data_IF_235384109186
#
_entry.id   IF_235384109186
#
_cell.length_a   1.000
_cell.length_b   1.000
_cell.length_c   1.000
_cell.angle_alpha   90.00
_cell.angle_beta   90.00
_cell.angle_gamma   90.00
#
_symmetry.space_group_name_H-M   'P 1'
#
loop_
_entity.id
_entity.type
_entity.pdbx_description
1 polymer ?
#
# COMPACT_ATOMS: atom_id res chain seq x y z
N UNK A 1 38.52 10.72 -3.45
CA UNK A 1 36.82 10.52 -3.23
C UNK A 1 36.20 10.38 -3.95
N UNK A 2 36.43 9.06 -4.37
CA UNK A 2 35.16 8.08 -5.20
C UNK A 2 35.33 6.50 -4.54
N UNK A 3 36.74 6.11 -3.71
CA UNK A 3 37.43 4.79 -3.02
C UNK A 3 36.30 4.51 -1.94
N UNK A 4 35.17 5.56 -1.64
CA UNK A 4 34.74 5.36 -0.14
C UNK A 4 33.18 5.04 -0.38
N UNK A 5 32.58 4.62 -1.41
CA UNK A 5 31.24 4.71 -1.32
C UNK A 5 30.83 2.87 -2.03
N UNK A 6 32.51 2.34 -2.45
CA UNK A 6 32.46 1.01 -2.22
C UNK A 6 32.06 0.09 -1.23
N UNK A 7 32.47 0.37 0.09
CA UNK A 7 32.04 -0.16 1.27
C UNK A 7 31.00 -0.39 1.84
N UNK A 8 29.52 -0.11 1.54
CA UNK A 8 28.46 -0.59 1.97
C UNK A 8 27.46 -1.67 1.63
N UNK A 9 28.54 -2.83 0.75
CA UNK A 9 28.18 -3.80 0.26
C UNK A 9 28.27 -4.84 0.94
N UNK A 10 28.98 -4.99 2.12
CA UNK A 10 29.30 -6.35 2.79
C UNK A 10 28.53 -6.23 4.31
N UNK A 11 27.58 -5.52 4.40
CA UNK A 11 26.72 -6.42 5.93
C UNK A 11 25.87 -6.94 5.67
N UNK A 12 26.24 -7.95 5.89
CA UNK A 12 25.04 -9.38 5.31
C UNK A 12 23.49 -8.85 6.32
N UNK A 13 22.78 -8.76 5.41
CA UNK A 13 21.93 -8.58 5.74
C UNK A 13 20.69 -10.14 6.21
N UNK A 14 20.80 -10.24 7.19
CA UNK A 14 20.35 -11.55 7.73
C UNK A 14 18.81 -11.43 7.91
N UNK A 15 18.28 -11.99 6.54
CA UNK A 15 16.74 -11.69 6.62
C UNK A 15 16.02 -12.95 7.56
N UNK A 16 15.84 -12.55 8.63
CA UNK A 16 15.46 -12.61 9.67
C UNK A 16 13.86 -13.26 8.93
N UNK A 17 13.58 -14.25 8.60
CA UNK A 17 12.46 -14.87 7.72
C UNK A 17 11.08 -15.44 9.13
N UNK A 18 10.10 -14.37 9.32
CA UNK A 18 9.03 -14.54 10.17
C UNK A 18 7.97 -15.40 9.59
N UNK A 19 8.10 -16.70 9.39
CA UNK A 19 7.63 -18.11 9.53
C UNK A 19 6.10 -17.85 10.54
N UNK A 20 5.30 -17.61 9.98
CA UNK A 20 3.93 -17.39 10.70
C UNK A 20 2.82 -17.49 9.50
N UNK A 21 3.16 -18.55 9.02
CA UNK A 21 1.88 -19.47 8.23
C UNK A 21 1.42 -20.29 9.46
N UNK A 22 0.04 -19.54 9.80
CA UNK A 22 -0.90 -20.18 10.67
C UNK A 22 -2.02 -21.21 9.33
N UNK A 23 -2.24 -22.48 9.90
CA UNK A 23 -2.84 -22.89 8.91
C UNK A 23 -4.53 -23.04 9.02
N UNK A 24 -4.72 -22.94 7.72
CA UNK A 24 -6.48 -23.32 7.31
C UNK A 24 -7.39 -23.77 8.17
N UNK A 25 -8.05 -23.20 8.71
CA UNK A 25 -9.27 -23.84 9.68
C UNK A 25 -10.76 -24.48 8.79
N UNK A 26 -10.83 -25.35 8.33
CA UNK A 26 -11.99 -25.53 7.30
C UNK A 26 -12.85 -25.28 8.72
N UNK A 27 -13.99 -24.36 8.48
CA UNK A 27 -15.25 -24.03 8.88
C UNK A 27 -16.29 -24.10 7.86
N UNK A 28 -17.18 -24.73 7.73
CA UNK A 28 -18.55 -25.44 7.12
C UNK A 28 -19.39 -24.10 7.72
N UNK A 29 -19.95 -23.08 7.04
CA UNK A 29 -21.12 -22.40 7.47
C UNK A 29 -21.82 -22.37 6.13
N UNK A 30 -23.21 -23.11 5.90
CA UNK A 30 -24.63 -22.69 5.45
C UNK A 30 -24.75 -21.78 6.48
N UNK A 31 -25.56 -20.41 5.07
CA UNK A 31 -26.73 -20.20 5.55
C UNK A 31 -27.19 -19.95 3.92
N UNK A 32 -28.85 -20.47 4.02
CA UNK A 32 -29.70 -19.97 2.64
C UNK A 32 -29.68 -18.52 2.62
N UNK A 33 -29.32 -18.19 1.23
CA UNK A 33 -29.81 -16.52 0.95
C UNK A 33 -30.53 -16.10 -0.33
N UNK A 34 -31.68 -15.64 -0.05
CA UNK A 34 -32.37 -15.24 -0.96
C UNK A 34 -32.13 -14.04 -1.53
N UNK A 35 -31.92 -14.33 -2.86
CA UNK A 35 -31.27 -13.48 -4.10
C UNK A 35 -31.74 -12.10 -4.30
N UNK A 36 -30.83 -11.19 -3.68
CA UNK A 36 -30.91 -9.81 -3.76
C UNK A 36 -30.05 -9.16 -4.76
N UNK A 37 -30.15 -8.41 -5.87
CA UNK A 37 -29.38 -8.32 -6.99
C UNK A 37 -27.94 -7.33 -6.40
N UNK A 38 -26.90 -8.45 -6.94
CA UNK A 38 -25.64 -8.06 -6.82
C UNK A 38 -25.23 -7.10 -7.78
N UNK A 39 -25.07 -5.97 -6.57
CA UNK A 39 -23.88 -4.61 -7.49
C UNK A 39 -22.75 -5.12 -8.33
N UNK A 40 -22.75 -4.35 -9.27
CA UNK A 40 -21.61 -5.00 -10.06
C UNK A 40 -20.21 -4.41 -9.63
N UNK A 41 -19.57 -5.88 -9.62
CA UNK A 41 -18.40 -6.21 -9.17
C UNK A 41 -17.38 -5.49 -10.17
N UNK A 42 -16.64 -4.20 -9.62
CA UNK A 42 -16.45 -3.23 -10.05
C UNK A 42 -14.13 -4.18 -9.60
N UNK A 43 -14.21 -5.16 -11.25
CA UNK A 43 -12.94 -5.34 -11.70
C UNK A 43 -11.84 -4.66 -10.85
N UNK A 44 -11.25 -5.54 -9.71
CA UNK A 44 -10.18 -4.54 -9.42
C UNK A 44 -8.94 -5.01 -10.29
N UNK A 45 -8.29 -4.15 -10.75
CA UNK A 45 -6.84 -4.25 -11.82
C UNK A 45 -5.74 -4.30 -10.37
N UNK A 46 -4.68 -5.30 -11.25
CA UNK A 46 -3.46 -5.11 -9.99
C UNK A 46 -2.77 -4.23 -10.71
N UNK A 47 -2.11 -3.35 -10.02
CA UNK A 47 -1.12 -2.61 -10.74
C UNK A 47 -0.15 -2.99 -11.67
N UNK A 48 0.29 -2.61 -12.63
CA UNK A 48 1.38 -3.33 -13.81
C UNK A 48 2.46 -3.43 -13.36
N UNK A 49 3.10 -2.23 -11.54
CA UNK A 49 4.17 -2.44 -11.58
C UNK A 49 4.87 -3.95 -10.93
N UNK A 50 5.91 -4.78 -10.99
CA UNK A 50 5.76 -5.95 -10.72
C UNK A 50 6.41 -5.95 -9.52
N UNK A 51 5.55 -6.70 -8.26
CA UNK A 51 5.61 -6.61 -6.97
C UNK A 51 5.06 -6.18 -6.11
N UNK A 52 4.16 -4.59 -6.90
CA UNK A 52 3.52 -4.21 -6.31
C UNK A 52 2.14 -4.87 -5.50
N UNK A 53 2.18 -4.66 -4.27
CA UNK A 53 0.53 -5.81 -3.71
C UNK A 53 -0.95 -4.95 -3.46
N UNK A 54 -0.96 -3.81 -4.03
CA UNK A 54 -2.22 -2.77 -4.13
C UNK A 54 -2.77 -3.26 -5.48
N UNK A 55 -4.04 -3.83 -5.13
CA UNK A 55 -5.23 -4.07 -5.98
C UNK A 55 -6.11 -2.89 -5.28
N UNK A 56 -6.60 -2.40 -6.73
CA UNK A 56 -7.50 -1.23 -6.47
C UNK A 56 -8.02 -0.80 -7.81
N UNK A 57 -8.23 0.62 -7.94
CA UNK A 57 -8.47 1.76 -9.05
C UNK A 57 -6.80 2.30 -9.39
N UNK A 58 -6.68 1.70 -11.08
CA UNK A 58 -5.58 1.96 -11.50
C UNK A 58 -5.89 2.80 -12.36
N UNK A 59 -5.39 3.89 -13.16
CA UNK A 59 -5.80 4.37 -14.02
C UNK A 59 -5.30 3.83 -15.56
N UNK A 60 -5.33 4.44 -16.65
CA UNK A 60 -5.15 3.92 -18.33
C UNK A 60 -3.89 3.04 -18.37
N UNK A 61 -2.95 3.62 -17.73
CA UNK A 61 -1.62 3.30 -17.69
C UNK A 61 -0.92 1.87 -17.12
N UNK A 62 -2.31 1.53 -16.02
CA UNK A 62 -2.71 0.29 -15.39
C UNK A 62 -1.95 0.86 -14.42
N UNK A 63 -1.20 1.74 -14.06
CA UNK A 63 -0.65 2.05 -12.75
C UNK A 63 -2.03 2.49 -11.43
N UNK A 64 -0.77 2.27 -9.96
CA UNK A 64 -1.95 2.47 -9.20
C UNK A 64 -1.28 4.01 -8.43
N UNK A 65 -2.08 4.80 -7.77
CA UNK A 65 -1.60 6.11 -7.20
C UNK A 65 -0.51 6.01 -6.30
N UNK A 66 0.62 5.38 -6.14
CA UNK A 66 1.58 5.47 -5.69
C UNK A 66 2.36 5.09 -6.31
N UNK A 67 2.15 4.32 -8.10
CA UNK A 67 3.16 4.72 -8.85
C UNK A 67 2.63 5.47 -10.44
N UNK A 68 1.85 7.10 -9.58
CA UNK A 68 1.35 7.79 -10.67
C UNK A 68 0.14 7.94 -11.21
N UNK A 69 -0.56 6.77 -11.08
CA UNK A 69 -2.23 7.19 -11.48
C UNK A 69 -2.40 8.00 -11.14
N UNK A 70 -3.44 9.10 -11.96
CA UNK A 70 -3.83 10.58 -11.16
C UNK A 70 -5.52 10.12 -10.72
N UNK A 71 -5.42 10.73 -9.89
CA UNK A 71 -7.13 10.79 -8.98
C UNK A 71 -8.02 11.25 -9.82
N UNK A 72 -9.18 11.08 -10.35
CA UNK A 72 -10.12 11.51 -10.67
C UNK A 72 -10.56 12.21 -10.63
N UNK A 73 -10.89 13.62 -11.19
CA UNK A 73 -11.27 14.80 -11.47
C UNK A 73 -12.46 15.50 -11.30
N UNK A 74 -13.02 16.26 -10.72
CA UNK A 74 -14.10 16.46 -10.87
C UNK A 74 -15.35 16.53 -12.25
N UNK A 75 -16.11 16.35 -12.69
CA UNK A 75 -16.92 16.37 -13.95
C UNK A 75 -17.22 17.32 -14.77
N UNK A 76 -17.15 18.76 -13.63
CA UNK A 76 -17.17 20.01 -14.10
C UNK A 76 -16.09 21.04 -14.63
N UNK A 77 -16.14 21.33 -15.65
CA UNK A 77 -15.48 21.54 -16.97
C UNK A 77 -14.17 22.80 -15.72
N UNK A 78 -12.56 23.19 -15.53
CA UNK A 78 -12.46 23.99 -14.88
C UNK A 78 -12.19 23.59 -13.35
N UNK A 79 -12.89 22.90 -12.62
CA UNK A 79 -12.72 22.56 -11.70
C UNK A 79 -11.78 21.51 -11.03
N UNK A 80 -10.52 22.07 -10.57
CA UNK A 80 -9.42 21.43 -9.57
C UNK A 80 -9.47 20.18 -8.52
N UNK A 81 -10.85 20.20 -7.91
CA UNK A 81 -11.09 19.55 -6.85
C UNK A 81 -11.67 17.49 -7.67
N UNK A 82 -10.89 17.09 -6.66
CA UNK A 82 -11.49 15.62 -6.87
C UNK A 82 -12.45 15.01 -6.80
N UNK A 83 -12.92 13.93 -7.45
CA UNK A 83 -14.38 13.55 -7.49
C UNK A 83 -14.35 12.64 -5.94
N UNK A 84 -15.38 12.73 -4.93
CA UNK A 84 -15.71 11.93 -3.72
C UNK A 84 -17.01 11.04 -4.33
N UNK A 85 -18.16 11.51 -5.16
CA UNK A 85 -18.79 10.20 -5.31
C UNK A 85 -19.85 10.41 -5.99
N UNK A 86 -20.30 9.89 -7.20
CA UNK A 86 -20.83 10.08 -8.57
C UNK A 86 -20.14 10.94 -9.52
N UNK A 87 -18.81 10.85 -9.85
CA UNK A 87 -18.16 11.81 -10.53
C UNK A 87 -17.90 13.19 -10.07
N UNK A 88 -18.43 13.88 -8.74
CA UNK A 88 -18.48 15.28 -8.47
C UNK A 88 -17.69 15.25 -7.67
N UNK A 89 -17.49 16.80 -7.17
CA UNK A 89 -16.90 16.85 -6.02
C UNK A 89 -17.75 17.57 -4.94
N UNK A 90 -17.13 17.64 -3.95
CA UNK A 90 -18.66 18.46 -2.72
C UNK A 90 -18.98 19.45 -2.78
N UNK A 91 -18.00 20.34 -3.25
CA UNK A 91 -18.72 22.03 -3.83
C UNK A 91 -19.62 21.60 -5.07
N UNK A 92 -19.51 20.58 -5.91
CA UNK A 92 -20.45 20.55 -7.25
C UNK A 92 -21.23 19.26 -6.64
N UNK A 93 -21.70 18.93 -5.31
CA UNK A 93 -23.36 18.52 -5.14
C UNK A 93 -22.65 16.70 -4.81
N UNK A 94 -21.48 16.61 -4.57
CA UNK A 94 -21.00 14.90 -3.96
C UNK A 94 -21.40 14.79 -2.52
N UNK A 95 -22.48 14.50 -2.53
CA UNK A 95 -23.49 13.68 -0.98
C UNK A 95 -22.04 12.61 -0.46
N UNK A 96 -21.74 12.80 0.85
CA UNK A 96 -20.85 11.86 1.25
C UNK A 96 -22.07 10.68 2.24
N UNK A 97 -21.48 9.80 1.95
CA UNK A 97 -22.14 8.48 2.74
C UNK A 97 -22.71 8.57 4.30
N UNK A 98 -23.77 8.76 4.52
CA UNK A 98 -24.01 8.88 5.83
C UNK A 98 -23.92 7.58 6.60
N UNK A 99 -24.13 7.53 7.78
CA UNK A 99 -23.86 6.31 8.92
C UNK A 99 -25.32 5.53 8.38
N UNK A 100 -24.91 4.22 8.49
CA UNK A 100 -26.35 3.31 8.21
C UNK A 100 -27.38 3.10 9.51
N UNK A 101 -26.58 3.93 10.58
CA UNK A 101 -27.06 3.64 11.78
C UNK A 101 -28.26 4.42 11.87
N UNK A 102 -29.58 3.74 12.21
CA UNK A 102 -31.01 4.40 12.04
C UNK A 102 -30.49 5.80 13.52
N UNK A 103 -31.67 6.61 12.38
CA UNK A 103 -31.13 8.06 13.26
C UNK A 103 -29.51 8.92 12.84
N UNK A 104 -28.81 8.27 12.51
CA UNK A 104 -27.68 8.63 12.47
C UNK A 104 -27.16 9.37 11.15
N UNK A 105 -26.87 11.04 11.20
CA UNK A 105 -26.53 11.62 10.04
C UNK A 105 -24.81 12.01 10.25
N UNK A 106 -24.69 11.46 10.75
CA UNK A 106 -22.95 11.68 11.05
C UNK A 106 -22.37 11.06 9.45
N UNK A 107 -20.93 11.42 9.13
CA UNK A 107 -20.47 11.05 7.26
C UNK A 107 -20.27 9.35 7.98
N UNK A 108 -20.24 8.58 7.13
CA UNK A 108 -19.38 7.22 7.00
C UNK A 108 -17.60 7.08 7.18
N UNK A 109 -16.90 6.68 7.48
CA UNK A 109 -15.48 6.66 8.12
C UNK A 109 -15.15 5.21 7.27
N UNK A 110 -15.84 4.18 7.65
CA UNK A 110 -15.75 2.77 7.42
C UNK A 110 -16.58 1.86 7.57
N UNK A 111 -16.57 0.86 6.78
CA UNK A 111 -17.88 0.35 6.17
C UNK A 111 -19.11 0.29 6.27
N UNK A 112 -19.60 1.67 6.12
CA UNK A 112 -21.35 2.26 6.17
C UNK A 112 -21.30 2.88 7.15
N UNK A 113 -20.22 2.97 8.22
CA UNK A 113 -20.64 3.82 9.92
C UNK A 113 -19.95 4.44 10.00
N UNK A 114 -20.01 5.66 10.86
CA UNK A 114 -19.39 6.35 11.26
C UNK A 114 -18.45 6.49 12.51
N UNK A 115 -17.76 7.12 12.80
CA UNK A 115 -16.75 6.85 13.78
C UNK A 115 -17.02 6.38 15.30
N UNK A 116 -18.15 6.64 15.63
CA UNK A 116 -18.86 6.24 17.06
C UNK A 116 -19.46 4.49 16.45
N UNK A 117 -20.38 4.76 15.45
CA UNK A 117 -20.69 3.32 15.31
C UNK A 117 -20.31 1.97 14.33
N UNK A 118 -18.95 2.78 13.86
CA UNK A 118 -18.05 1.54 13.12
C UNK A 118 -17.20 0.79 14.76
N UNK A 119 -16.73 -0.20 14.02
CA UNK A 119 -16.13 -1.11 14.97
C UNK A 119 -15.36 -0.10 15.78
N UNK A 120 -15.28 -0.72 17.00
CA UNK A 120 -14.59 -0.51 18.24
C UNK A 120 -13.29 -0.85 17.73
N UNK A 121 -12.53 0.35 18.08
CA UNK A 121 -10.59 0.46 17.59
C UNK A 121 -10.50 -0.40 18.89
N UNK A 122 -8.89 -1.07 18.45
CA UNK A 122 -8.42 -1.87 18.87
C UNK A 122 -7.34 -1.34 20.15
N UNK A 123 -7.40 -1.13 21.33
CA UNK A 123 -7.06 -0.87 22.57
C UNK A 123 -5.54 -1.36 22.75
N UNK A 124 -4.01 -0.27 23.21
CA UNK A 124 -3.10 -0.90 23.27
C UNK A 124 -3.18 -2.17 23.96
N UNK A 125 -2.05 -3.34 23.67
CA UNK A 125 -1.99 -4.60 24.43
C UNK A 125 -1.03 -3.94 25.94
N UNK A 126 -0.77 -3.28 26.47
CA UNK A 126 -0.19 -2.28 27.28
C UNK A 126 -0.93 -2.98 29.03
N UNK A 127 -0.95 -4.16 29.97
CA UNK A 127 -1.88 -3.74 31.24
C UNK A 127 -2.33 -2.05 31.41
N UNK A 128 -3.52 -2.10 32.19
CA UNK A 128 -3.88 -0.85 32.47
C UNK A 128 -3.73 0.60 31.60
N UNK A 129 -3.35 0.14 29.89
CA UNK A 129 -3.52 1.09 29.45
C UNK A 129 -4.86 1.41 28.66
N UNK A 130 -5.84 2.29 28.33
CA UNK A 130 -6.74 3.00 27.80
C UNK A 130 -6.49 3.46 26.33
N UNK A 131 -5.22 3.66 26.22
CA UNK A 131 -5.21 4.22 24.62
C UNK A 131 -5.79 3.20 23.44
N UNK A 132 -5.82 4.42 22.52
CA UNK A 132 -6.31 3.43 21.42
C UNK A 132 -4.29 2.83 20.61
N UNK A 133 -4.82 1.46 20.02
CA UNK A 133 -3.61 0.74 19.54
C UNK A 133 -3.27 1.38 18.00
N UNK A 134 -2.34 2.05 17.88
CA UNK A 134 -1.98 2.65 16.56
C UNK A 134 -1.00 1.78 15.34
N UNK A 135 -0.17 0.78 15.74
CA UNK A 135 0.51 -0.07 15.24
C UNK A 135 1.21 -1.16 16.54
N UNK A 136 1.28 -2.37 15.81
CA UNK A 136 1.70 -3.48 16.55
C UNK A 136 0.64 -4.06 17.88
N UNK A 137 -0.50 -3.29 17.86
CA UNK A 137 -0.92 -3.45 19.29
C UNK A 137 -0.50 -2.73 19.88
N UNK A 138 0.13 -1.63 20.18
CA UNK A 138 0.17 -0.66 21.18
C UNK A 138 -0.01 0.75 20.75
N UNK A 139 0.15 1.71 21.65
CA UNK A 139 -0.62 3.11 21.32
C UNK A 139 0.73 3.86 21.61
N UNK A 140 0.74 5.09 20.69
CA UNK A 140 1.54 5.70 20.61
C UNK A 140 2.78 6.20 21.61
N UNK A 141 2.18 6.67 23.26
CA UNK A 141 3.32 6.27 24.08
C UNK A 141 3.72 4.28 24.50
N UNK A 142 3.56 3.53 23.86
CA UNK A 142 3.84 2.48 24.72
C UNK A 142 5.03 2.02 23.09
N UNK A 143 5.00 2.88 22.32
CA UNK A 143 6.39 2.52 21.29
C UNK A 143 5.07 2.36 19.76
N UNK A 144 4.20 2.89 19.24
CA UNK A 144 3.62 2.62 18.37
C UNK A 144 4.43 3.97 17.83
N UNK A 145 5.95 4.24 17.26
CA UNK A 145 5.86 5.17 16.47
C UNK A 145 6.55 4.17 15.35
N UNK A 146 6.49 5.38 13.64
CA UNK A 146 7.15 4.83 12.90
C UNK A 146 8.61 4.39 12.94
N UNK A 147 9.50 3.31 12.27
CA UNK A 147 10.53 3.10 12.62
C UNK A 147 11.54 4.43 11.13
N UNK A 148 12.07 4.63 12.02
CA UNK A 148 13.45 5.60 11.52
C UNK A 148 13.43 5.54 9.53
N UNK A 149 14.42 6.27 9.17
CA UNK A 149 15.30 5.56 7.90
C UNK A 149 16.15 4.98 8.10
N UNK A 150 16.81 3.94 7.35
CA UNK A 150 17.74 3.24 7.64
C UNK A 150 19.29 4.23 7.02
N UNK A 151 18.89 5.48 5.87
CA UNK A 151 19.95 5.82 5.71
C UNK A 151 20.38 6.68 6.75
N UNK A 152 21.89 6.86 6.76
CA UNK A 152 22.95 7.99 7.18
C UNK A 152 22.20 9.26 7.35
N UNK A 153 22.37 9.61 8.73
CA UNK A 153 21.81 10.91 8.57
C UNK A 153 20.62 11.19 8.41
N UNK A 154 19.21 10.23 8.02
CA UNK A 154 17.92 11.09 7.90
C UNK A 154 16.60 10.68 8.77
N UNK A 155 16.51 11.38 9.20
CA UNK A 155 15.23 11.54 10.51
C UNK A 155 13.84 11.53 9.85
N UNK A 156 13.81 10.80 8.57
CA UNK A 156 12.28 10.90 8.13
C UNK A 156 11.80 9.33 8.69
N UNK A 157 10.91 9.47 8.88
CA UNK A 157 9.94 7.91 9.14
C UNK A 157 9.56 7.41 8.12
N UNK A 158 10.41 5.65 7.71
CA UNK A 158 10.13 4.81 7.34
C UNK A 158 8.98 4.51 6.66
N UNK A 159 8.36 3.97 5.32
CA UNK A 159 7.15 3.72 5.32
C UNK A 159 7.54 2.09 4.65
N UNK A 160 8.14 1.56 3.92
CA UNK A 160 8.46 0.57 3.68
C UNK A 160 10.02 0.27 3.30
N UNK A 161 10.26 -1.12 3.88
CA UNK A 161 11.94 -1.90 3.90
C UNK A 161 12.97 -0.87 4.96
N UNK A 162 12.23 -0.21 5.72
CA UNK A 162 13.33 0.51 6.46
C UNK A 162 13.73 1.79 5.95
N UNK A 163 12.87 1.94 4.52
CA UNK A 163 13.43 3.54 3.76
C UNK A 163 11.96 4.62 4.28
N UNK A 164 12.52 6.04 3.81
CA UNK A 164 11.44 6.98 3.93
C UNK A 164 11.37 6.63 2.57
N UNK A 165 9.53 7.51 2.30
CA UNK A 165 9.22 7.66 0.75
C UNK A 165 9.86 7.80 0.05
N UNK A 166 10.92 9.00 -0.01
CA UNK A 166 12.32 9.58 -0.85
C UNK A 166 13.21 8.37 -1.16
N UNK A 167 13.80 7.96 0.07
CA UNK A 167 14.55 6.66 -0.28
C UNK A 167 14.31 5.68 -0.90
N UNK A 168 13.22 5.23 -0.66
CA UNK A 168 12.13 3.77 -1.07
C UNK A 168 12.59 4.06 -2.48
N UNK A 169 12.00 5.29 -3.50
CA UNK A 169 12.00 5.72 -4.68
C UNK A 169 13.07 5.55 -5.12
N UNK A 170 14.45 6.32 -4.49
CA UNK A 170 15.52 6.53 -5.10
C UNK A 170 16.13 4.97 -5.30
N UNK A 171 15.94 3.95 -4.20
CA UNK A 171 16.65 2.79 -4.29
C UNK A 171 15.58 1.90 -5.21
N UNK A 172 14.25 2.39 -5.65
CA UNK A 172 14.17 1.45 -6.52
C UNK A 172 14.22 1.52 -8.28
N UNK A 173 14.65 2.48 -8.17
CA UNK A 173 15.22 3.31 -9.39
C UNK A 173 16.83 2.72 -9.64
N UNK A 174 17.50 2.36 -8.63
CA UNK A 174 18.77 2.15 -8.47
C UNK A 174 18.66 0.48 -8.75
N UNK A 175 18.14 -0.38 -8.19
CA UNK A 175 18.06 -1.36 -8.21
C UNK A 175 17.10 -2.19 -9.74
N UNK A 176 16.79 -1.15 -10.35
CA UNK A 176 15.86 -1.04 -11.54
C UNK A 176 17.00 -1.27 -12.92
N UNK A 177 17.98 -0.26 -12.33
CA UNK A 177 19.06 0.13 -13.57
C UNK A 177 20.26 -1.05 -13.12
N UNK A 178 20.65 -1.35 -11.78
CA UNK A 178 21.13 -2.68 -11.66
C UNK A 178 20.44 -3.95 -12.44
N UNK A 179 19.37 -4.49 -12.33
CA UNK A 179 18.89 -5.43 -12.82
C UNK A 179 18.59 -5.54 -14.47
N UNK A 180 18.39 -4.18 -14.94
CA UNK A 180 18.73 -3.99 -16.65
C UNK A 180 20.01 -4.13 -16.94
N UNK A 181 20.90 -3.72 -16.43
CA UNK A 181 22.56 -3.82 -16.45
C UNK A 181 22.76 -5.83 -16.33
N UNK A 182 22.58 -5.82 -15.53
CA UNK A 182 22.36 -7.44 -15.16
C UNK A 182 22.09 -8.18 -16.26
N UNK A 183 21.00 -7.85 -17.00
CA UNK A 183 19.79 -8.65 -17.93
C UNK A 183 20.77 -8.18 -19.27
N UNK A 184 20.99 -7.09 -19.56
CA UNK A 184 21.94 -6.84 -20.94
C UNK A 184 23.42 -7.57 -20.88
N UNK A 185 23.87 -7.80 -20.02
CA UNK A 185 25.38 -8.59 -19.51
C UNK A 185 25.49 -10.27 -19.98
N UNK A 186 24.07 -10.68 -19.29
CA UNK A 186 23.45 -12.01 -19.23
C UNK A 186 23.34 -12.32 -20.90
N UNK A 187 22.50 -11.20 -22.09
CA UNK A 187 22.05 -11.41 -23.00
C UNK A 187 23.45 -11.59 -24.17
N UNK A 188 24.42 -10.55 -23.79
CA UNK A 188 25.67 -10.83 -24.46
C UNK A 188 26.51 -12.04 -24.23
N UNK A 189 26.32 -12.68 -23.10
CA UNK A 189 27.20 -14.23 -22.99
C UNK A 189 26.55 -14.96 -22.99
N UNK A 190 25.07 -15.25 -23.84
CA UNK A 190 24.26 -16.36 -24.17
C UNK A 190 24.30 -15.51 -25.91
N UNK A 191 24.65 -14.93 -26.34
CA UNK A 191 25.09 -14.86 -28.06
C UNK A 191 26.05 -15.19 -28.15
N UNK A 192 27.54 -14.61 -27.07
CA UNK A 192 28.52 -15.37 -27.48
C UNK A 192 28.79 -16.71 -27.58
N UNK A 193 28.00 -17.88 -26.37
CA UNK A 193 27.48 -19.14 -26.14
C UNK A 193 27.54 -19.36 -27.34
N UNK A 194 26.21 -18.84 -28.21
CA UNK A 194 25.20 -19.41 -29.36
C UNK A 194 26.71 -18.94 -30.57
N UNK A 195 27.63 -18.45 -30.45
CA UNK A 195 28.44 -18.60 -31.62
C UNK A 195 29.36 -19.19 -31.78
N UNK A 196 29.66 -19.93 -30.46
CA UNK A 196 30.93 -21.46 -30.14
C UNK A 196 30.35 -23.00 -30.57
N UNK A 197 29.95 -22.84 -31.08
CA UNK A 197 28.91 -24.04 -31.93
C UNK A 197 29.03 -24.54 -33.18
N UNK A 198 30.47 -24.32 -33.55
CA UNK A 198 30.82 -24.92 -34.78
C UNK A 198 31.95 -25.53 -34.44
#
# INVERSE_FOLDING_TARGET
LIKSYVRVLEHQVTMKTNSNVSPNSSGVFSPTATATAAKPQQQFKRCSVPGCPTRGEVDETGTCSAHGAKRKRCKIEGCPNGVVQGGVCVKHGAKRRICKYPGCEKNTKSHGLCSKHGPARKRCNVPKCSNVAVRAGKCKSHGAYAAECTVMNCFKQSVSGGLCIRHYKEMTVAVAAQNAFRFAQMSQMNSLAAQGVQ
#
